data_IF_054866017369
#
_entry.id   IF_054866017369
#
_cell.length_a   1.000
_cell.length_b   1.000
_cell.length_c   1.000
_cell.angle_alpha   90.00
_cell.angle_beta   90.00
_cell.angle_gamma   90.00
#
_symmetry.space_group_name_H-M   'P 1'
#
loop_
_entity.id
_entity.type
_entity.pdbx_description
1 polymer ?
#
# COMPACT_ATOMS: atom_id res chain seq x y z
N UNK A 1 -2.65 31.56 12.92
CA UNK A 1 -3.06 31.18 11.73
C UNK A 1 -2.56 30.02 10.56
N UNK A 2 -1.02 29.27 10.51
CA UNK A 2 -1.50 28.24 9.97
C UNK A 2 -2.16 26.83 10.53
N UNK A 3 -1.86 26.40 11.80
CA UNK A 3 -1.97 25.36 12.51
C UNK A 3 -3.75 25.36 12.45
N UNK A 4 -4.29 26.53 12.84
CA UNK A 4 -5.74 26.72 13.03
C UNK A 4 -6.74 26.45 11.72
N UNK A 5 -6.23 26.68 10.58
CA UNK A 5 -6.55 26.12 9.26
C UNK A 5 -6.91 25.26 9.07
N UNK A 6 -6.14 24.38 9.79
CA UNK A 6 -5.73 22.49 9.47
C UNK A 6 -6.38 22.14 10.49
N UNK A 7 -7.10 22.82 12.08
CA UNK A 7 -7.30 22.39 13.03
C UNK A 7 -9.02 23.00 12.50
N UNK A 8 -9.34 23.68 11.97
CA UNK A 8 -10.64 24.15 11.56
C UNK A 8 -11.33 23.50 10.50
N UNK A 9 -10.32 23.15 9.81
CA UNK A 9 -11.38 22.02 8.58
C UNK A 9 -11.32 20.76 9.14
N UNK A 10 -10.74 20.41 10.06
CA UNK A 10 -10.37 18.60 10.78
C UNK A 10 -12.04 19.14 11.68
N UNK A 11 -12.03 19.68 12.38
CA UNK A 11 -13.25 19.76 13.19
C UNK A 11 -14.49 19.85 12.23
N UNK A 12 -14.14 20.92 11.16
CA UNK A 12 -15.66 20.90 10.34
C UNK A 12 -16.31 19.49 9.83
N UNK A 13 -14.95 18.71 9.57
CA UNK A 13 -14.81 17.42 8.72
C UNK A 13 -15.50 16.63 9.73
N UNK A 14 -14.81 16.66 11.50
CA UNK A 14 -15.51 15.83 12.68
C UNK A 14 -17.06 16.18 12.51
N UNK A 15 -17.59 17.59 12.99
CA UNK A 15 -18.56 17.81 12.77
C UNK A 15 -19.84 17.19 11.67
N UNK A 16 -19.53 16.93 10.82
CA UNK A 16 -19.94 16.10 9.77
C UNK A 16 -20.18 14.70 10.06
N UNK A 17 -19.02 13.94 10.07
CA UNK A 17 -18.94 12.83 10.03
C UNK A 17 -18.60 11.40 11.01
N UNK A 18 -18.91 12.53 12.66
CA UNK A 18 -18.21 12.01 14.01
C UNK A 18 -18.97 12.80 15.27
N UNK A 19 -19.95 13.95 14.47
CA UNK A 19 -20.63 14.48 15.82
C UNK A 19 -19.84 15.06 16.40
N UNK A 20 -18.67 16.11 15.82
CA UNK A 20 -17.75 16.72 16.28
C UNK A 20 -16.41 16.24 16.81
N UNK A 21 -16.92 15.00 17.40
CA UNK A 21 -15.96 13.91 18.41
C UNK A 21 -14.23 13.71 17.19
N UNK A 22 -13.03 14.10 17.80
CA UNK A 22 -11.68 13.61 17.25
C UNK A 22 -10.92 12.71 17.88
N UNK A 23 -9.61 11.96 17.81
CA UNK A 23 -8.98 11.42 18.51
C UNK A 23 -7.63 12.24 17.66
N UNK A 24 -6.62 12.10 19.17
CA UNK A 24 -5.52 12.26 18.76
C UNK A 24 -4.77 11.26 18.04
N UNK A 25 -3.80 11.43 17.35
CA UNK A 25 -2.99 10.13 16.43
C UNK A 25 -1.44 10.28 16.73
N UNK A 26 -0.61 8.84 16.83
CA UNK A 26 0.05 9.60 17.12
C UNK A 26 1.52 9.65 16.26
N UNK A 27 1.10 9.12 14.81
CA UNK A 27 2.05 8.94 13.94
C UNK A 27 0.77 9.48 12.27
N UNK A 28 1.06 9.76 11.02
CA UNK A 28 0.88 10.07 10.08
C UNK A 28 1.56 9.60 8.76
N UNK A 29 0.35 8.91 7.82
CA UNK A 29 1.22 9.04 6.56
C UNK A 29 0.16 9.32 5.37
N UNK A 30 0.97 10.27 4.95
CA UNK A 30 0.17 10.84 3.88
C UNK A 30 0.07 10.41 2.34
N UNK A 31 -0.80 10.14 1.55
CA UNK A 31 -1.12 9.21 0.73
C UNK A 31 -1.40 10.31 -0.71
N UNK A 32 -1.43 10.16 -1.76
CA UNK A 32 -2.00 10.58 -3.27
C UNK A 32 -0.80 12.29 -3.25
N UNK A 33 0.55 11.26 -3.33
CA UNK A 33 1.74 12.72 -3.42
C UNK A 33 2.59 12.59 -4.69
N UNK A 34 2.24 11.63 -5.69
CA UNK A 34 2.99 11.14 -7.29
C UNK A 34 2.03 11.96 -7.65
N UNK A 35 2.62 13.19 -8.71
CA UNK A 35 2.20 13.98 -9.30
C UNK A 35 1.52 13.54 -10.74
N UNK A 36 1.68 12.49 -11.34
CA UNK A 36 0.50 11.44 -11.85
C UNK A 36 -0.43 11.55 -11.53
N UNK A 37 -1.15 10.96 -9.52
CA UNK A 37 -2.02 11.69 -9.17
C UNK A 37 -3.16 12.60 -8.70
N UNK A 38 -1.96 13.74 -8.52
CA UNK A 38 -2.84 14.76 -8.00
C UNK A 38 -2.48 16.19 -8.81
N UNK A 39 -1.78 15.45 -10.25
CA UNK A 39 -1.27 17.44 -10.54
C UNK A 39 -0.61 18.37 -10.80
N UNK A 40 -0.92 19.62 -11.22
CA UNK A 40 -0.56 20.76 -10.80
C UNK A 40 -1.65 21.50 -9.40
N UNK A 41 -3.03 20.78 -9.40
CA UNK A 41 -3.98 21.43 -8.27
C UNK A 41 -2.98 20.48 -6.87
N UNK A 42 -2.99 19.23 -6.97
CA UNK A 42 -2.35 18.90 -5.49
C UNK A 42 -1.16 19.72 -5.21
N UNK A 43 -0.04 19.44 -6.22
CA UNK A 43 0.72 20.29 -5.91
C UNK A 43 0.56 22.18 -5.35
N UNK A 44 -0.45 23.04 -6.12
CA UNK A 44 -0.67 24.38 -5.75
C UNK A 44 -1.48 24.28 -3.89
N UNK A 45 -2.04 23.27 -3.79
CA UNK A 45 -2.94 23.07 -2.22
C UNK A 45 -1.42 22.60 -1.14
N UNK A 46 -0.48 21.85 -1.50
CA UNK A 46 0.64 21.85 -0.69
C UNK A 46 1.69 22.80 -0.45
N UNK A 47 1.55 23.25 -1.62
CA UNK A 47 2.40 25.29 -1.69
C UNK A 47 1.84 26.08 -0.72
N UNK A 48 0.34 25.65 -1.03
CA UNK A 48 -0.55 26.81 -0.13
C UNK A 48 -0.57 26.50 1.11
N UNK A 49 -0.38 24.87 1.67
CA UNK A 49 -0.27 24.99 3.09
C UNK A 49 0.75 25.13 3.70
N UNK A 50 2.28 25.26 2.75
CA UNK A 50 3.39 25.50 3.75
C UNK A 50 3.81 26.48 3.58
N UNK A 51 3.38 27.98 2.29
CA UNK A 51 3.22 28.96 2.49
C UNK A 51 2.78 29.98 3.71
N UNK A 52 1.76 28.93 4.67
CA UNK A 52 1.08 29.82 5.71
C UNK A 52 2.01 29.30 6.65
N UNK A 53 3.24 28.51 6.58
CA UNK A 53 3.90 28.12 7.72
C UNK A 53 3.43 27.30 8.85
N UNK A 54 2.54 26.30 7.98
CA UNK A 54 1.98 24.99 8.52
C UNK A 54 3.34 24.25 8.98
N UNK A 55 2.67 22.89 10.21
CA UNK A 55 3.75 21.82 10.61
C UNK A 55 3.33 21.14 10.99
N UNK A 56 3.41 20.07 10.29
CA UNK A 56 3.19 18.18 10.74
C UNK A 56 3.08 18.54 12.63
N UNK A 57 2.38 18.20 12.78
CA UNK A 57 2.43 18.13 15.12
C UNK A 57 2.93 16.38 15.09
N UNK A 58 3.18 15.61 14.62
CA UNK A 58 3.31 14.18 14.63
C UNK A 58 4.24 13.89 13.52
N UNK A 59 4.68 12.65 14.17
CA UNK A 59 5.73 11.86 12.92
C UNK A 59 4.98 11.71 11.63
N UNK A 60 5.60 11.83 10.35
CA UNK A 60 4.50 12.65 8.94
C UNK A 60 5.13 11.38 7.93
N UNK A 61 4.93 10.38 7.30
CA UNK A 61 5.76 10.38 6.38
C UNK A 61 4.40 10.22 4.60
N UNK A 62 5.44 9.90 3.64
CA UNK A 62 4.64 10.14 2.31
C UNK A 62 5.02 9.01 1.69
N UNK A 63 3.96 8.94 0.79
CA UNK A 63 3.78 7.53 -0.24
C UNK A 63 4.82 8.10 -1.15
N UNK A 64 4.69 6.98 -2.13
CA UNK A 64 5.82 6.72 -3.08
C UNK A 64 5.22 7.90 -4.25
N UNK A 65 6.61 8.82 -4.94
CA UNK A 65 6.63 9.65 -5.61
C UNK A 65 6.41 9.06 -7.31
N UNK A 66 6.00 10.02 -8.80
CA UNK A 66 6.00 9.64 -9.74
C UNK A 66 7.10 9.37 -10.17
N UNK A 67 8.23 9.83 -10.10
CA UNK A 67 9.71 9.88 -10.42
C UNK A 67 10.44 8.67 -9.03
N UNK A 68 11.31 8.19 -9.25
CA UNK A 68 12.29 6.95 -8.54
C UNK A 68 13.64 8.10 -8.39
N UNK A 69 14.13 7.66 -7.47
CA UNK A 69 15.02 8.29 -6.53
C UNK A 69 16.55 8.22 -7.12
N UNK A 70 16.41 7.09 -7.85
CA UNK A 70 17.47 6.74 -8.70
C UNK A 70 17.89 6.91 -10.12
N UNK A 71 16.86 7.13 -10.93
CA UNK A 71 16.88 8.01 -12.35
C UNK A 71 16.34 6.58 -12.95
N UNK A 72 16.08 5.38 -13.06
CA UNK A 72 16.18 4.45 -13.02
C UNK A 72 14.36 4.12 -14.19
N UNK A 73 13.38 5.23 -13.53
CA UNK A 73 12.15 5.84 -13.94
C UNK A 73 12.39 7.59 -15.05
N UNK A 74 12.85 7.12 -16.07
CA UNK A 74 13.06 8.26 -16.83
C UNK A 74 11.09 9.09 -17.25
N UNK A 75 10.90 10.05 -16.91
CA UNK A 75 9.73 10.83 -17.13
C UNK A 75 10.10 12.62 -17.97
N UNK A 76 8.96 13.00 -18.29
CA UNK A 76 8.91 14.09 -18.79
C UNK A 76 9.54 15.26 -17.93
N UNK A 77 9.92 16.12 -18.22
CA UNK A 77 10.61 16.97 -17.38
C UNK A 77 9.30 17.56 -16.56
N UNK A 78 8.27 17.96 -16.88
CA UNK A 78 7.43 18.75 -16.72
C UNK A 78 6.75 17.89 -15.55
N UNK A 79 6.75 16.03 -15.45
CA UNK A 79 6.55 15.78 -13.91
C UNK A 79 7.43 15.56 -13.47
N UNK A 80 8.88 15.46 -13.61
CA UNK A 80 9.97 15.90 -13.12
C UNK A 80 10.01 17.18 -11.90
N UNK A 81 9.41 18.16 -13.06
CA UNK A 81 9.27 19.61 -11.94
C UNK A 81 7.81 20.01 -11.32
N UNK A 82 7.12 19.03 -11.50
CA UNK A 82 6.10 19.06 -10.66
C UNK A 82 6.38 17.96 -9.30
N UNK A 83 6.87 16.75 -9.44
CA UNK A 83 7.25 15.88 -8.45
C UNK A 83 8.11 16.70 -7.49
N UNK A 84 9.20 17.63 -7.76
CA UNK A 84 10.04 17.71 -7.08
C UNK A 84 9.37 19.51 -6.57
N UNK A 85 8.30 20.39 -6.90
CA UNK A 85 6.98 20.75 -6.55
C UNK A 85 6.50 20.63 -5.12
N UNK A 86 5.96 19.07 -5.17
CA UNK A 86 5.34 18.30 -4.38
C UNK A 86 6.44 18.42 -3.11
N UNK A 87 7.37 17.23 -3.40
CA UNK A 87 8.35 17.19 -2.62
C UNK A 87 9.19 18.24 -1.14
N UNK A 88 8.99 19.81 -2.09
CA UNK A 88 9.72 20.85 -1.93
C UNK A 88 8.34 21.12 -0.67
N UNK A 89 6.89 21.17 -0.73
CA UNK A 89 5.87 21.64 -0.11
C UNK A 89 6.17 20.80 1.08
N UNK A 90 5.85 19.19 0.58
CA UNK A 90 6.23 18.51 1.66
C UNK A 90 7.59 18.24 2.81
N UNK A 91 8.29 18.39 2.48
CA UNK A 91 9.63 19.32 3.71
C UNK A 91 9.27 20.60 4.04
N UNK A 92 8.98 21.30 3.98
CA UNK A 92 8.14 22.61 4.10
C UNK A 92 7.84 22.52 5.29
N UNK A 93 6.42 21.25 4.85
CA UNK A 93 5.33 20.95 5.95
C UNK A 93 6.29 20.31 7.18
N UNK A 94 7.35 19.34 7.06
CA UNK A 94 7.69 18.93 7.57
C UNK A 94 7.62 17.15 7.79
N UNK A 95 7.04 16.85 6.66
CA UNK A 95 6.96 15.75 6.47
C UNK A 95 8.06 14.89 5.87
N UNK A 96 8.25 13.61 6.34
CA UNK A 96 9.39 12.78 5.91
C UNK A 96 9.15 12.48 4.89
N UNK A 97 9.96 12.75 3.64
CA UNK A 97 9.90 12.25 2.05
C UNK A 97 10.78 11.08 2.04
N UNK A 98 10.10 9.67 2.64
CA UNK A 98 10.73 8.64 3.08
C UNK A 98 10.07 7.64 1.28
N UNK A 99 8.93 8.41 1.14
CA UNK A 99 8.46 7.55 -0.59
C UNK A 99 7.97 6.44 -0.29
N UNK A 100 7.57 5.67 0.46
CA UNK A 100 7.14 4.53 0.58
C UNK A 100 5.98 3.74 1.12
N UNK A 101 5.08 3.05 0.67
CA UNK A 101 3.82 2.49 0.61
C UNK A 101 3.77 1.82 1.39
N UNK A 102 5.13 1.23 1.97
CA UNK A 102 5.12 0.67 3.27
C UNK A 102 5.66 1.17 4.64
N UNK A 103 4.93 2.07 5.00
CA UNK A 103 5.36 2.99 5.97
C UNK A 103 5.71 2.18 7.48
N UNK A 104 4.95 1.10 7.41
CA UNK A 104 4.75 -0.22 8.50
C UNK A 104 6.13 -0.84 8.52
N UNK A 105 7.05 -0.90 7.81
CA UNK A 105 8.43 -1.42 7.75
C UNK A 105 9.29 -0.92 8.60
N UNK A 106 9.30 0.33 8.64
CA UNK A 106 10.05 1.51 9.91
C UNK A 106 9.45 1.85 10.95
N UNK A 107 8.44 2.35 10.89
CA UNK A 107 7.82 2.20 11.46
C UNK A 107 7.04 1.08 12.97
N UNK A 108 6.87 1.38 14.06
CA UNK A 108 6.90 0.61 14.99
C UNK A 108 5.10 0.80 15.92
N UNK A 109 3.83 0.37 15.20
CA UNK A 109 2.42 0.67 16.12
C UNK A 109 2.54 -0.16 17.07
N UNK A 110 1.81 0.20 17.87
CA UNK A 110 1.72 -0.65 19.33
C UNK A 110 0.09 -1.08 19.16
N UNK A 111 -0.43 -2.24 19.52
CA UNK A 111 -1.86 -2.44 19.29
C UNK A 111 -2.72 -0.74 20.14
N UNK A 112 -3.78 -0.77 19.56
CA UNK A 112 -4.77 0.08 20.26
C UNK A 112 -4.35 1.49 20.59
N UNK A 113 -3.13 1.90 19.49
CA UNK A 113 -2.77 3.05 19.37
C UNK A 113 -3.30 3.65 17.74
N UNK A 114 -3.32 5.27 17.46
CA UNK A 114 -3.99 5.81 16.70
C UNK A 114 -3.67 6.38 15.97
N UNK A 115 -3.74 6.23 14.90
CA UNK A 115 -2.96 7.06 13.65
C UNK A 115 -3.87 7.60 12.46
N UNK A 116 -3.00 8.59 11.44
CA UNK A 116 -3.55 9.02 10.52
C UNK A 116 -3.13 8.81 9.23
N UNK A 117 -3.30 7.25 9.01
CA UNK A 117 -2.74 6.97 7.69
C UNK A 117 -3.72 6.89 6.28
N UNK A 118 -3.22 7.25 5.47
CA UNK A 118 -4.20 7.73 4.10
C UNK A 118 -3.87 6.01 3.05
N UNK A 119 -2.61 5.67 2.71
CA UNK A 119 -2.29 4.66 2.21
C UNK A 119 -3.09 3.42 2.31
N UNK A 120 -3.64 2.66 1.56
CA UNK A 120 -5.12 1.96 1.51
C UNK A 120 -4.14 0.16 2.15
N UNK A 121 -2.75 0.17 1.65
CA UNK A 121 -2.40 -1.43 1.85
C UNK A 121 -1.80 -1.00 3.48
N UNK A 122 -0.85 0.14 3.87
CA UNK A 122 -0.73 0.10 4.84
C UNK A 122 -1.79 0.25 6.03
N UNK A 123 -2.74 1.31 5.93
CA UNK A 123 -3.67 1.01 6.85
C UNK A 123 -4.56 -0.01 7.11
N UNK A 124 -4.64 -1.10 6.50
CA UNK A 124 -5.31 -2.44 6.46
C UNK A 124 -4.05 -3.20 6.84
N UNK A 125 -2.82 -3.18 6.61
CA UNK A 125 -2.17 -3.98 7.62
C UNK A 125 -1.76 -3.71 9.09
N UNK A 126 -1.84 -2.09 9.01
CA UNK A 126 -1.42 -1.71 10.72
C UNK A 126 -2.75 -2.36 11.53
N UNK A 127 -4.12 -1.72 10.92
CA UNK A 127 -5.52 -2.32 11.46
C UNK A 127 -5.34 -3.85 11.93
N UNK A 128 -5.33 -4.77 10.85
CA UNK A 128 -5.06 -6.50 10.65
C UNK A 128 -4.11 -6.95 11.53
N UNK A 129 -2.72 -6.25 11.28
CA UNK A 129 -1.74 -7.51 11.61
C UNK A 129 -1.04 -7.36 13.08
N UNK A 130 -1.28 -5.34 13.50
CA UNK A 130 -1.20 -4.51 14.51
C UNK A 130 -1.86 -4.32 15.39
N UNK A 131 -3.23 -4.45 15.08
CA UNK A 131 -4.32 -3.76 15.67
C UNK A 131 -4.20 -2.21 16.26
N UNK A 132 -3.27 -1.31 15.08
CA UNK A 132 -3.03 -0.18 15.43
C UNK A 132 -4.29 0.64 14.35
N UNK A 133 -4.76 1.65 14.82
CA UNK A 133 -5.78 2.21 14.26
C UNK A 133 -5.78 3.36 13.27
N UNK A 134 -6.16 2.87 12.05
CA UNK A 134 -6.55 3.97 11.32
C UNK A 134 -7.57 4.17 10.60
N UNK A 135 -8.82 5.17 9.87
CA UNK A 135 -9.66 5.09 9.34
C UNK A 135 -8.64 5.23 7.22
N UNK A 136 -9.84 5.12 6.61
CA UNK A 136 -9.53 5.34 5.39
C UNK A 136 -9.56 6.77 4.87
N UNK A 137 -8.82 7.55 5.54
CA UNK A 137 -8.79 9.12 5.53
C UNK A 137 -8.09 9.08 4.48
N UNK A 138 -8.88 10.00 2.98
CA UNK A 138 -8.12 10.72 2.46
C UNK A 138 -6.84 11.57 2.15
N UNK A 139 -5.74 11.74 1.71
CA UNK A 139 -4.83 11.98 1.72
C UNK A 139 -4.43 13.19 1.87
N UNK A 140 -5.43 14.31 1.69
CA UNK A 140 -5.48 15.82 2.16
C UNK A 140 -6.06 15.72 3.93
N UNK A 141 -7.21 14.55 4.25
CA UNK A 141 -7.48 14.52 5.06
C UNK A 141 -6.09 14.06 6.51
N UNK A 142 -5.63 12.99 5.87
CA UNK A 142 -4.26 12.67 6.43
C UNK A 142 -3.30 13.73 6.89
N UNK A 143 -2.84 14.68 5.57
CA UNK A 143 -1.99 15.53 5.97
C UNK A 143 -2.55 16.78 7.07
N UNK A 144 -3.56 17.10 7.01
CA UNK A 144 -4.39 18.05 7.81
C UNK A 144 -4.28 17.77 9.13
N UNK A 145 -4.93 16.38 9.99
CA UNK A 145 -4.90 15.80 10.37
C UNK A 145 -3.50 15.40 11.55
N UNK A 146 -2.60 15.23 10.55
CA UNK A 146 -1.08 15.63 10.76
C UNK A 146 -0.49 16.70 11.43
N UNK A 147 -0.93 18.27 10.79
CA UNK A 147 -1.10 19.45 11.29
C UNK A 147 -1.86 19.29 12.65
N UNK A 148 -3.24 19.27 12.48
CA UNK A 148 -3.88 19.43 13.54
C UNK A 148 -3.30 18.40 15.04
N UNK A 149 -2.85 17.74 14.59
CA UNK A 149 -2.68 16.03 15.39
C UNK A 149 -3.82 15.25 16.41
N UNK A 150 -5.15 15.77 15.65
CA UNK A 150 -5.88 15.04 15.77
C UNK A 150 -6.39 14.43 14.35
N UNK A 151 -7.28 13.70 14.05
CA UNK A 151 -8.69 13.22 13.21
C UNK A 151 -9.93 13.09 13.49
N UNK A 152 -11.00 13.50 13.08
CA UNK A 152 -12.46 12.77 13.19
C UNK A 152 -12.51 11.67 14.00
N UNK A 153 -13.45 10.79 14.91
CA UNK A 153 -13.85 9.92 15.57
C UNK A 153 -14.33 9.18 14.85
N UNK A 154 -14.30 8.99 13.80
CA UNK A 154 -14.56 7.75 13.10
C UNK A 154 -15.29 6.38 13.76
N UNK A 155 -15.92 5.47 12.76
CA UNK A 155 -16.14 4.17 13.47
C UNK A 155 -15.25 3.12 13.99
N UNK A 156 -14.13 3.41 12.21
CA UNK A 156 -12.87 2.84 12.45
C UNK A 156 -11.64 3.26 13.60
N UNK A 157 -11.84 4.41 14.48
CA UNK A 157 -11.33 4.38 15.93
C UNK A 157 -12.17 3.95 17.25
N UNK A 158 -13.37 2.90 16.91
CA UNK A 158 -13.59 2.67 18.21
C UNK A 158 -14.17 1.17 18.26
N UNK A 159 -13.89 0.95 19.08
CA UNK A 159 -14.06 -1.10 19.02
C UNK A 159 -15.28 -1.28 18.43
N UNK A 160 -16.36 -0.48 18.64
CA UNK A 160 -17.88 -1.28 18.06
C UNK A 160 -17.85 -0.74 16.50
N UNK A 161 -16.94 0.07 16.19
CA UNK A 161 -17.00 0.13 14.45
C UNK A 161 -16.02 -0.95 13.71
N UNK A 162 -15.40 -1.37 14.72
CA UNK A 162 -14.42 -2.44 14.72
C UNK A 162 -14.79 -4.12 14.69
N UNK A 163 -16.34 -4.10 14.68
CA UNK A 163 -16.88 -5.20 15.73
C UNK A 163 -16.79 -6.09 14.17
N UNK A 164 -16.66 -7.61 14.05
CA UNK A 164 -16.67 -8.32 12.64
C UNK A 164 -17.73 -8.89 12.50
N UNK A 165 -18.21 -8.20 11.38
CA UNK A 165 -19.66 -8.41 10.62
C UNK A 165 -19.64 -10.00 9.47
N UNK A 166 -19.03 -9.95 9.31
CA UNK A 166 -18.75 -11.65 8.29
C UNK A 166 -17.63 -12.86 9.00
N UNK A 167 -18.17 -13.96 8.40
CA UNK A 167 -17.55 -15.13 8.92
C UNK A 167 -16.93 -15.76 7.83
N UNK A 168 -15.40 -15.57 7.48
CA UNK A 168 -14.91 -15.93 6.17
C UNK A 168 -14.10 -17.48 6.79
N UNK A 169 -14.55 -18.39 5.85
CA UNK A 169 -13.58 -19.87 6.49
C UNK A 169 -12.85 -19.68 4.98
N UNK A 170 -11.55 -19.74 5.03
CA UNK A 170 -10.24 -20.02 4.09
C UNK A 170 -9.89 -21.46 4.22
N UNK A 171 -10.07 -22.21 3.13
CA UNK A 171 -9.82 -23.63 2.92
C UNK A 171 -8.72 -23.85 1.52
N UNK A 172 -7.48 -23.52 1.69
CA UNK A 172 -6.38 -23.07 0.68
C UNK A 172 -5.73 -23.72 1.39
N UNK A 173 -5.05 -23.57 2.54
CA UNK A 173 -3.96 -23.83 3.23
C UNK A 173 -2.64 -22.58 3.66
N UNK A 174 -1.39 -23.06 3.23
CA UNK A 174 -0.59 -21.93 3.84
C UNK A 174 -0.48 -20.98 2.17
N UNK A 175 -1.00 -19.41 2.24
CA UNK A 175 -1.27 -18.65 1.44
C UNK A 175 0.21 -18.26 0.65
N UNK A 176 0.99 -18.44 -0.48
CA UNK A 176 1.84 -17.48 -1.01
C UNK A 176 1.31 -15.94 -1.50
N UNK A 177 2.86 -15.71 -1.79
CA UNK A 177 2.33 -14.36 -1.93
C UNK A 177 1.09 -13.83 -2.55
N UNK A 178 0.76 -14.25 -3.75
CA UNK A 178 -0.12 -14.27 -5.20
C UNK A 178 -1.41 -14.64 -4.36
N UNK A 179 -1.22 -15.87 -3.90
CA UNK A 179 -2.95 -16.53 -3.29
C UNK A 179 -3.32 -16.12 -2.27
N UNK A 180 -2.46 -15.14 -1.30
CA UNK A 180 -2.89 -13.94 0.10
C UNK A 180 -3.96 -12.46 -1.16
N UNK A 181 -3.18 -12.21 -1.86
CA UNK A 181 -3.70 -11.17 -2.81
C UNK A 181 -4.89 -11.62 -3.12
N UNK A 182 -4.62 -13.06 -3.71
CA UNK A 182 -6.32 -13.38 -4.72
C UNK A 182 -7.57 -13.42 -3.35
N UNK A 183 -6.97 -14.10 -2.25
CA UNK A 183 -7.64 -14.46 -1.20
C UNK A 183 -8.40 -13.10 -0.55
N UNK A 184 -7.67 -11.90 -0.55
CA UNK A 184 -7.91 -11.02 -0.06
C UNK A 184 -9.01 -10.02 -1.30
N UNK A 185 -8.47 -10.04 -2.55
CA UNK A 185 -9.54 -9.92 -3.54
C UNK A 185 -10.93 -10.19 -3.67
N UNK A 186 -10.69 -11.90 -3.40
CA UNK A 186 -12.48 -12.81 -3.05
C UNK A 186 -13.18 -12.17 -2.13
N UNK A 187 -12.51 -11.91 -1.06
CA UNK A 187 -13.35 -11.36 0.27
C UNK A 187 -13.87 -10.10 0.06
N UNK A 188 -13.29 -9.01 -0.47
CA UNK A 188 -12.84 -7.40 -1.19
C UNK A 188 -14.62 -8.18 -1.83
N UNK A 189 -14.04 -9.09 -3.22
CA UNK A 189 -15.83 -8.51 -4.52
C UNK A 189 -16.75 -9.17 -3.60
N UNK A 190 -16.38 -10.76 -2.52
CA UNK A 190 -17.97 -11.34 -2.44
C UNK A 190 -18.32 -10.41 -0.80
N UNK A 191 -17.98 -9.33 -0.49
CA UNK A 191 -18.18 -8.52 0.75
C UNK A 191 -18.49 -7.36 0.33
N UNK A 192 -17.47 -6.38 -0.22
CA UNK A 192 -17.71 -4.82 -0.82
C UNK A 192 -17.26 -4.08 0.41
N UNK A 193 -18.03 -5.01 1.92
CA UNK A 193 -17.81 -3.46 3.20
C UNK A 193 -17.94 -4.82 4.44
N UNK A 194 -17.89 -3.89 5.54
CA UNK A 194 -17.77 -4.44 6.46
C UNK A 194 -16.60 -4.56 7.67
N UNK A 195 -16.11 -6.07 8.40
CA UNK A 195 -15.16 -5.67 9.20
C UNK A 195 -15.02 -8.18 9.12
N UNK A 196 -14.26 -8.81 7.96
CA UNK A 196 -14.24 -10.13 8.35
C UNK A 196 -13.28 -10.67 9.30
N UNK A 197 -13.99 -11.54 9.99
CA UNK A 197 -13.56 -12.72 10.90
C UNK A 197 -13.16 -13.46 10.03
N UNK A 198 -11.56 -13.99 9.75
CA UNK A 198 -11.03 -15.05 9.32
C UNK A 198 -10.58 -16.06 10.20
N UNK A 199 -10.86 -17.23 9.69
CA UNK A 199 -10.77 -18.30 9.80
C UNK A 199 -9.95 -19.10 9.10
N UNK A 200 -8.77 -19.73 9.43
CA UNK A 200 -8.02 -20.70 8.57
C UNK A 200 -6.86 -20.08 7.59
N UNK A 201 -7.16 -18.65 7.52
CA UNK A 201 -5.85 -18.18 7.08
C UNK A 201 -4.77 -18.38 7.63
N UNK A 202 -3.77 -18.53 6.67
CA UNK A 202 -2.09 -19.12 7.28
C UNK A 202 -1.48 -18.44 6.27
N UNK A 203 -0.42 -17.27 6.64
CA UNK A 203 0.89 -16.38 5.59
C UNK A 203 1.66 -16.89 5.85
N UNK A 204 2.62 -17.57 4.62
CA UNK A 204 4.09 -18.36 4.31
C UNK A 204 4.89 -17.42 4.77
N UNK A 205 4.95 -15.55 4.88
CA UNK A 205 5.63 -14.95 4.82
C UNK A 205 5.23 -13.38 4.99
N UNK A 206 6.27 -12.64 5.70
CA UNK A 206 5.71 -10.96 5.07
C UNK A 206 5.01 -10.63 3.79
N UNK A 207 5.80 -10.72 3.24
CA UNK A 207 4.92 -10.72 1.64
C UNK A 207 3.83 -10.71 0.92
N UNK A 208 3.37 -12.24 1.78
CA UNK A 208 1.75 -12.58 1.73
C UNK A 208 0.80 -11.74 2.54
N UNK A 209 1.42 -11.48 3.97
CA UNK A 209 0.87 -10.11 4.60
C UNK A 209 0.37 -9.27 4.04
N UNK A 210 1.40 -8.77 3.11
CA UNK A 210 1.13 -7.11 2.48
C UNK A 210 0.31 -7.70 1.39
N UNK A 211 0.61 -8.15 0.97
CA UNK A 211 -0.39 -8.49 -0.62
C UNK A 211 -1.80 -9.01 -0.05
N UNK A 212 -1.92 -9.74 1.45
CA UNK A 212 -3.31 -9.77 1.84
C UNK A 212 -3.92 -8.06 1.98
N UNK A 213 -3.41 -7.38 2.65
CA UNK A 213 -3.58 -6.01 2.89
C UNK A 213 -3.72 -5.33 1.91
N UNK A 214 -3.07 -5.68 0.70
CA UNK A 214 -3.14 -4.57 -0.06
C UNK A 214 -4.66 -4.87 -1.29
N UNK A 215 -4.87 -6.36 -1.42
CA UNK A 215 -5.52 -6.46 -2.43
C UNK A 215 -6.97 -6.54 -1.64
N UNK A 216 -7.52 -6.61 -0.15
CA UNK A 216 -9.13 -6.46 0.27
C UNK A 216 -8.82 -5.04 0.20
N UNK A 217 -8.13 -4.48 0.51
CA UNK A 217 -8.39 -2.45 0.62
C UNK A 217 -8.28 -1.82 -0.82
N UNK A 218 -8.04 -2.95 -2.29
CA UNK A 218 -7.78 -2.32 -3.77
C UNK A 218 -9.53 -2.84 -3.85
N UNK A 219 -9.75 -4.05 -3.70
CA UNK A 219 -10.85 -4.83 -4.16
C UNK A 219 -12.21 -4.40 -3.50
N UNK A 220 -12.32 -3.35 -2.10
CA UNK A 220 -12.95 -2.80 -1.37
C UNK A 220 -12.97 -1.67 -0.68
N UNK A 221 -14.36 -1.67 0.30
CA UNK A 221 -13.97 -0.19 1.40
C UNK A 221 -13.30 -0.77 2.13
N UNK A 222 -13.36 -2.25 2.49
CA UNK A 222 -12.88 -2.65 3.73
C UNK A 222 -10.79 -2.06 3.86
N UNK A 223 -11.08 -1.62 5.59
CA UNK A 223 -9.48 -1.47 5.41
C UNK A 223 -9.09 -2.22 6.95
N UNK A 224 -9.73 -3.40 7.32
CA UNK A 224 -9.75 -4.02 8.75
C UNK A 224 -10.18 -5.45 8.26
N UNK A 225 -9.41 -6.38 8.64
CA UNK A 225 -10.15 -7.47 9.03
C UNK A 225 -9.26 -8.34 10.09
N UNK A 226 -9.87 -9.36 10.90
CA UNK A 226 -9.47 -10.10 12.29
C UNK A 226 -9.31 -11.45 11.68
N UNK A 227 -7.88 -11.97 11.27
CA UNK A 227 -7.45 -13.12 11.07
C UNK A 227 -7.03 -13.73 12.50
N UNK A 228 -7.96 -14.77 12.67
CA UNK A 228 -7.88 -15.64 14.10
C UNK A 228 -6.54 -16.38 14.08
N UNK A 229 -6.33 -16.22 15.59
CA UNK A 229 -4.63 -16.42 16.01
C UNK A 229 -3.38 -15.18 15.52
N UNK A 230 -3.47 -14.36 14.54
CA UNK A 230 -2.39 -13.38 14.26
C UNK A 230 -3.13 -12.02 14.58
N UNK A 231 -4.22 -11.41 14.35
CA UNK A 231 -4.25 -10.12 14.38
C UNK A 231 -4.21 -10.25 16.55
N UNK A 232 -3.65 -8.97 16.70
CA UNK A 232 -3.87 -8.96 18.25
C UNK A 232 -5.01 -8.68 18.51
N UNK A 233 -5.57 -9.19 20.06
CA UNK A 233 -6.73 -9.44 20.32
C UNK A 233 -7.80 -9.49 20.14
N UNK A 234 -7.94 -10.66 18.76
CA UNK A 234 -8.43 -11.11 18.03
C UNK A 234 -9.66 -12.04 18.98
N UNK A 235 -9.63 -12.45 20.31
CA UNK A 235 -10.85 -12.99 21.07
C UNK A 235 -11.71 -11.84 21.22
N UNK A 236 -10.89 -10.61 21.47
CA UNK A 236 -11.97 -9.48 22.15
C UNK A 236 -12.83 -9.24 20.71
N UNK A 237 -12.05 -8.83 19.42
CA UNK A 237 -13.10 -8.81 18.40
C UNK A 237 -14.41 -10.27 18.05
N UNK A 238 -13.87 -10.85 18.13
CA UNK A 238 -14.65 -12.29 18.22
C UNK A 238 -16.03 -12.34 19.46
N UNK A 239 -15.47 -11.53 20.39
CA UNK A 239 -16.35 -12.08 21.71
C UNK A 239 -17.88 -10.80 21.37
N UNK A 240 -17.41 -9.59 20.72
CA UNK A 240 -18.41 -8.18 20.22
C UNK A 240 -18.84 -8.64 18.98
N UNK A 241 -18.26 -10.07 17.62
CA UNK A 241 -18.90 -10.01 16.96
C UNK A 241 -20.50 -10.20 16.49
N UNK A 242 -20.81 -9.33 15.12
CA UNK A 242 -22.04 -9.54 14.56
C UNK A 242 -21.82 -10.31 13.19
N UNK A 243 -21.86 -12.11 13.41
CA UNK A 243 -21.45 -12.60 12.30
C UNK A 243 -22.38 -12.78 11.12
N UNK A 244 -23.18 -11.57 10.23
CA UNK A 244 -24.14 -11.52 9.48
C UNK A 244 -24.40 -12.39 8.26
N UNK A 245 -23.16 -11.84 7.76
CA UNK A 245 -22.37 -12.61 6.45
C UNK A 245 -21.57 -14.32 6.21
N UNK A 246 -21.34 -14.82 6.24
CA UNK A 246 -20.55 -16.10 5.91
C UNK A 246 -20.18 -16.99 4.26
N UNK A 247 -18.88 -16.64 4.21
CA UNK A 247 -18.30 -16.78 2.80
C UNK A 247 -17.53 -17.93 3.05
N UNK A 248 -17.22 -18.89 2.53
CA UNK A 248 -16.13 -19.90 2.66
C UNK A 248 -15.43 -19.48 0.84
N UNK A 249 -13.84 -19.61 1.34
CA UNK A 249 -12.82 -19.63 -0.06
C UNK A 249 -12.40 -20.71 -0.12
N UNK A 250 -12.32 -21.40 -0.90
CA UNK A 250 -11.49 -22.65 -1.94
C UNK A 250 -10.21 -22.67 -2.59
N UNK A 251 -9.65 -23.99 -2.29
CA UNK A 251 -8.62 -23.86 -3.60
C UNK A 251 -8.87 -23.69 -5.34
N UNK A 252 -10.38 -24.20 -5.14
CA UNK A 252 -10.59 -23.58 -6.54
C UNK A 252 -11.40 -22.38 -6.82
N UNK A 253 -11.27 -21.65 -5.69
CA UNK A 253 -11.86 -20.03 -5.87
C UNK A 253 -10.87 -19.51 -6.21
N UNK A 254 -9.26 -20.00 -5.48
CA UNK A 254 -7.93 -19.45 -5.93
C UNK A 254 -7.62 -19.94 -7.27
N UNK A 255 -8.00 -21.03 -7.35
CA UNK A 255 -7.63 -21.36 -8.90
C UNK A 255 -8.53 -20.78 -10.09
N UNK A 256 -9.62 -20.46 -9.97
CA UNK A 256 -10.24 -20.00 -10.90
C UNK A 256 -9.88 -18.45 -11.00
N UNK A 257 -9.42 -18.04 -10.19
CA UNK A 257 -8.81 -16.63 -10.42
C UNK A 257 -7.70 -16.95 -11.69
N UNK A 258 -6.93 -17.57 -11.25
CA UNK A 258 -5.73 -17.25 -11.79
C UNK A 258 -6.33 -18.25 -13.34
N UNK A 259 -6.01 -17.02 -14.29
CA UNK A 259 -6.35 -17.44 -16.04
C UNK A 259 -4.87 -17.39 -16.49
N UNK A 260 -4.72 -18.22 -17.63
CA UNK A 260 -4.14 -18.50 -18.60
C UNK A 260 -3.03 -17.03 -18.67
N UNK A 261 -2.11 -16.90 -19.26
CA UNK A 261 -1.51 -15.93 -19.08
C UNK A 261 -0.27 -15.39 -20.40
N UNK A 262 -1.05 -14.38 -21.12
CA UNK A 262 0.41 -14.09 -22.44
C UNK A 262 1.90 -14.26 -21.96
N UNK A 263 2.44 -13.30 -23.03
CA UNK A 263 3.53 -13.33 -23.16
C UNK A 263 3.68 -12.00 -22.43
N UNK A 264 5.00 -11.76 -21.53
CA UNK A 264 4.86 -10.16 -21.01
C UNK A 264 5.76 -9.76 -21.39
N UNK A 265 5.79 -8.47 -21.79
CA UNK A 265 7.12 -7.74 -21.84
C UNK A 265 8.58 -7.32 -20.89
N UNK A 266 7.83 -7.43 -19.73
CA UNK A 266 8.65 -6.86 -18.76
C UNK A 266 7.69 -8.18 -17.12
N UNK A 267 8.60 -7.76 -16.32
CA UNK A 267 8.16 -8.90 -15.13
C UNK A 267 8.11 -7.43 -13.87
N UNK A 268 7.32 -7.53 -12.69
CA UNK A 268 7.23 -6.57 -12.03
C UNK A 268 6.89 -7.27 -10.73
N UNK A 269 7.93 -6.76 -9.35
CA UNK A 269 7.44 -7.09 -8.23
C UNK A 269 7.80 -5.66 -7.25
N UNK A 270 7.01 -5.86 -6.20
CA UNK A 270 6.72 -4.76 -5.49
C UNK A 270 5.76 -3.87 -5.24
N UNK A 271 4.29 -4.55 -5.27
CA UNK A 271 3.59 -3.43 -5.49
C UNK A 271 2.84 -4.33 -4.18
N UNK A 272 2.61 -4.22 -2.39
CA UNK A 272 3.23 -2.91 -1.70
C UNK A 272 5.06 -3.53 -1.83
N UNK A 273 5.68 -2.61 -1.80
CA UNK A 273 7.04 -2.39 -1.99
C UNK A 273 7.49 -3.45 -1.70
N UNK A 274 8.61 -3.84 -2.35
CA UNK A 274 9.72 -5.16 -1.76
C UNK A 274 10.49 -5.08 -0.60
N UNK A 275 10.27 -5.79 0.09
CA UNK A 275 11.11 -5.81 1.36
C UNK A 275 12.83 -6.42 1.20
N UNK A 276 13.24 -6.18 2.09
CA UNK A 276 15.39 -7.17 1.53
C UNK A 276 15.26 -8.17 0.85
N UNK A 277 14.22 -9.00 1.74
CA UNK A 277 13.90 -10.82 2.02
C UNK A 277 13.50 -10.96 0.30
N UNK A 278 12.80 -10.24 -0.11
CA UNK A 278 12.10 -10.44 -1.31
C UNK A 278 13.18 -9.80 -2.63
N UNK A 279 13.39 -8.98 -2.21
CA UNK A 279 15.07 -8.27 -2.91
C UNK A 279 16.12 -9.62 -3.20
N UNK A 280 16.68 -9.99 -2.04
CA UNK A 280 17.58 -10.89 -2.59
C UNK A 280 16.91 -12.15 -2.77
N UNK A 281 15.43 -12.84 -2.90
CA UNK A 281 15.12 -13.58 -3.30
C UNK A 281 15.16 -13.75 -4.76
N UNK A 282 14.85 -12.53 -5.37
CA UNK A 282 14.53 -12.51 -6.62
C UNK A 282 16.15 -12.84 -7.14
N UNK A 283 17.27 -11.86 -7.08
CA UNK A 283 18.77 -11.16 -7.16
C UNK A 283 19.41 -13.29 -7.31
N UNK A 284 19.18 -13.87 -5.90
CA UNK A 284 19.23 -15.18 -5.88
C UNK A 284 18.72 -16.24 -7.02
N UNK A 285 16.94 -16.14 -7.74
CA UNK A 285 16.69 -17.25 -8.81
C UNK A 285 17.11 -16.32 -9.92
N UNK A 286 17.42 -14.95 -10.15
CA UNK A 286 18.01 -14.68 -11.41
C UNK A 286 19.71 -14.79 -11.50
N UNK A 287 20.59 -14.69 -10.04
CA UNK A 287 22.03 -15.72 -10.14
C UNK A 287 21.75 -16.96 -10.51
N UNK A 288 21.07 -17.83 -10.24
CA UNK A 288 21.32 -19.11 -10.42
C UNK A 288 20.87 -19.02 -12.11
N UNK A 289 20.41 -18.76 -12.56
CA UNK A 289 19.73 -18.96 -14.34
C UNK A 289 20.51 -17.81 -15.45
N UNK A 290 21.26 -16.94 -14.86
CA UNK A 290 22.30 -15.64 -15.33
C UNK A 290 21.43 -14.50 -15.83
N UNK A 291 22.15 -13.71 -16.70
CA UNK A 291 21.46 -12.67 -16.81
C UNK A 291 19.63 -12.95 -17.62
N UNK A 292 18.56 -12.25 -16.89
CA UNK A 292 17.42 -12.07 -17.73
C UNK A 292 17.49 -12.17 -18.94
N UNK A 293 16.26 -12.21 -19.72
CA UNK A 293 16.22 -12.05 -21.19
C UNK A 293 14.95 -10.95 -21.48
N UNK A 294 14.00 -10.73 -20.32
CA UNK A 294 13.07 -9.77 -20.36
C UNK A 294 13.58 -8.54 -18.96
N UNK A 295 13.00 -7.66 -19.26
CA UNK A 295 13.33 -6.93 -17.63
C UNK A 295 12.80 -7.28 -16.30
N UNK A 296 13.26 -7.45 -15.45
CA UNK A 296 12.70 -7.48 -14.14
C UNK A 296 12.78 -6.02 -13.10
N UNK A 297 11.87 -5.33 -13.00
CA UNK A 297 11.66 -4.17 -12.66
C UNK A 297 11.17 -4.81 -10.85
N UNK A 298 11.78 -3.78 -9.72
CA UNK A 298 11.60 -4.11 -8.55
C UNK A 298 11.18 -3.02 -7.80
N UNK A 299 10.58 -2.46 -7.51
CA UNK A 299 10.28 -1.16 -6.38
C UNK A 299 10.88 -1.49 -5.39
N UNK A 300 11.55 -0.77 -4.34
CA UNK A 300 11.68 -1.00 -2.82
C UNK A 300 11.43 0.22 -2.13
N UNK A 301 11.65 0.06 -0.90
CA UNK A 301 11.37 1.28 -0.18
C UNK A 301 12.68 2.02 0.03
N UNK A 302 13.43 2.97 0.09
CA UNK A 302 14.66 3.76 0.19
C UNK A 302 15.77 3.70 1.03
N UNK A 303 15.10 2.83 2.33
CA UNK A 303 15.85 2.25 2.99
C UNK A 303 16.19 1.02 2.82
N UNK A 304 15.44 -0.10 2.06
CA UNK A 304 15.96 -1.32 1.65
C UNK A 304 16.91 -1.02 0.89
N UNK A 305 16.79 -0.02 -0.74
CA UNK A 305 17.33 -0.02 -1.91
C UNK A 305 19.04 0.88 -1.22
N UNK A 306 18.92 1.43 0.19
CA UNK A 306 20.57 2.09 0.78
C UNK A 306 21.00 0.76 1.62
N UNK A 307 20.42 -0.34 2.16
CA UNK A 307 20.86 -1.56 2.47
C UNK A 307 21.56 -2.16 1.36
N UNK A 308 21.08 -2.28 0.34
CA UNK A 308 21.50 -3.41 -0.47
C UNK A 308 22.81 -3.14 -1.61
N UNK A 309 23.01 -1.53 -1.38
CA UNK A 309 24.20 -0.59 -1.77
C UNK A 309 24.52 -1.03 -2.97
N UNK A 310 26.01 -1.87 -3.26
CA UNK A 310 26.31 -1.88 -4.71
C UNK A 310 25.47 -2.92 -5.22
N UNK A 311 25.08 -3.81 -4.15
CA UNK A 311 24.14 -4.73 -5.14
C UNK A 311 23.14 -4.43 -5.99
N UNK A 312 22.38 -3.56 -5.31
CA UNK A 312 21.43 -2.72 -6.13
C UNK A 312 22.18 -2.38 -7.91
N UNK A 313 23.37 -1.75 -7.68
CA UNK A 313 23.71 -1.01 -9.18
C UNK A 313 23.97 -2.68 -9.81
N UNK A 314 24.73 -3.57 -9.22
CA UNK A 314 25.09 -4.75 -9.84
C UNK A 314 24.17 -5.45 -9.93
N UNK A 315 22.98 -5.57 -9.89
CA UNK A 315 21.36 -6.28 -10.43
C UNK A 315 21.45 -5.74 -12.02
N UNK A 316 21.48 -4.21 -11.94
CA UNK A 316 21.42 -4.62 -13.68
C UNK A 316 21.86 -5.12 -14.68
N UNK A 317 23.37 -6.10 -14.42
CA UNK A 317 24.13 -6.83 -15.30
C UNK A 317 23.49 -8.34 -15.43
N UNK A 318 22.16 -8.33 -14.87
CA UNK A 318 21.42 -9.60 -14.79
C UNK A 318 20.24 -8.98 -14.88
N UNK A 319 19.97 -7.92 -15.57
CA UNK A 319 18.73 -6.99 -16.39
C UNK A 319 18.03 -7.15 -15.14
N UNK A 320 17.89 -7.06 -13.86
CA UNK A 320 16.83 -6.61 -12.62
C UNK A 320 16.88 -5.06 -12.31
N UNK A 321 15.96 -4.07 -12.12
CA UNK A 321 16.10 -3.34 -12.46
C UNK A 321 15.73 -2.81 -10.98
N UNK A 322 16.68 -2.48 -10.02
CA UNK A 322 15.72 -2.43 -8.67
C UNK A 322 15.97 -0.88 -8.36
N UNK A 323 14.52 0.08 -8.16
CA UNK A 323 14.29 1.13 -7.91
C UNK A 323 13.62 1.58 -6.40
N UNK A 324 13.70 2.78 -6.36
CA UNK A 324 13.10 3.22 -4.98
C UNK A 324 12.37 4.87 -5.10
N UNK A 325 11.39 5.14 -3.85
CA UNK A 325 10.61 6.49 -3.71
C UNK A 325 9.65 6.47 -5.24
N UNK A 326 9.46 5.65 -5.58
CA UNK A 326 7.98 5.25 -7.03
C UNK A 326 8.06 3.74 -6.98
N UNK A 327 6.95 3.54 -7.79
CA UNK A 327 6.36 2.44 -8.65
C UNK A 327 5.94 2.18 -9.55
N UNK A 328 5.63 1.36 -10.35
CA UNK A 328 4.96 1.54 -11.64
C UNK A 328 3.44 1.78 -11.61
N UNK A 329 2.67 1.25 -10.54
CA UNK A 329 1.59 1.78 -10.37
C UNK A 329 1.34 3.27 -10.10
N UNK A 330 2.13 4.40 -9.67
CA UNK A 330 2.57 5.66 -9.50
C UNK A 330 3.22 6.66 -10.71
N UNK A 331 3.57 6.02 -11.64
CA UNK A 331 4.79 6.62 -12.35
C UNK A 331 4.51 6.37 -13.43
N UNK A 332 4.04 7.39 -14.91
CA UNK A 332 3.96 7.50 -16.33
C UNK A 332 4.87 6.47 -16.90
N UNK A 333 5.89 6.39 -16.03
CA UNK A 333 7.03 5.55 -16.80
C UNK A 333 6.17 3.98 -17.50
N UNK A 334 5.33 3.65 -16.83
CA UNK A 334 4.47 2.81 -17.15
C UNK A 334 4.08 2.52 -18.12
N UNK A 335 3.55 3.54 -18.97
CA UNK A 335 3.33 3.37 -20.22
C UNK A 335 4.24 2.67 -21.91
N UNK A 336 5.40 2.55 -21.24
CA UNK A 336 6.03 2.06 -22.39
C UNK A 336 5.54 0.87 -22.13
N UNK A 337 5.33 -0.29 -21.64
CA UNK A 337 5.06 -1.57 -21.69
C UNK A 337 3.76 -2.08 -22.15
N UNK A 338 3.36 -2.99 -22.61
CA UNK A 338 2.23 -3.43 -23.32
C UNK A 338 1.67 -4.70 -22.14
N UNK A 339 2.59 -5.58 -21.58
CA UNK A 339 1.97 -6.68 -20.85
C UNK A 339 3.19 -6.76 -20.15
N UNK A 340 2.69 -6.87 -18.42
CA UNK A 340 3.42 -6.84 -17.18
C UNK A 340 2.66 -7.99 -16.98
N UNK A 341 3.80 -9.01 -16.25
CA UNK A 341 3.60 -9.86 -15.48
C UNK A 341 4.11 -9.60 -13.84
N UNK A 342 3.04 -9.81 -12.80
CA UNK A 342 3.20 -9.34 -11.58
C UNK A 342 2.66 -10.26 -10.47
N UNK A 343 3.35 -10.77 -9.37
CA UNK A 343 2.69 -11.12 -8.17
C UNK A 343 1.29 -10.52 -7.46
N UNK A 344 1.19 -8.84 -7.85
CA UNK A 344 0.41 -8.22 -7.26
C UNK A 344 -0.99 -7.89 -7.55
N UNK A 345 -2.24 -8.33 -6.94
CA UNK A 345 -3.16 -7.86 -7.37
C UNK A 345 -3.92 -6.70 -7.48
N UNK A 346 -2.86 -5.57 -6.25
CA UNK A 346 -2.55 -4.01 -6.41
C UNK A 346 -2.60 -3.51 -8.10
N UNK A 347 -1.16 -4.29 -8.04
CA UNK A 347 -0.67 -3.45 -9.68
C UNK A 347 -1.50 -4.25 -10.53
N UNK A 348 -2.03 -5.82 -10.42
CA UNK A 348 -3.57 -5.77 -11.70
C UNK A 348 -4.34 -5.21 -11.71
N UNK A 349 -4.81 -4.38 -10.55
CA UNK A 349 -5.78 -3.21 -10.46
C UNK A 349 -5.75 -2.09 -11.21
N UNK A 350 -4.79 -1.52 -11.00
CA UNK A 350 -4.32 -0.41 -11.00
C UNK A 350 -3.46 0.09 -12.05
N UNK A 351 -2.53 -0.54 -12.48
CA UNK A 351 -1.84 -0.30 -13.40
C UNK A 351 -2.78 -0.55 -15.12
N UNK A 352 -3.70 -1.04 -15.28
CA UNK A 352 -4.63 -1.40 -16.52
C UNK A 352 -5.36 -0.06 -16.38
N UNK A 353 -5.81 0.46 -15.19
CA UNK A 353 -6.62 2.00 -15.23
C UNK A 353 -6.02 3.27 -15.27
N UNK A 354 -4.62 2.85 -14.38
CA UNK A 354 -4.23 4.16 -15.02
C UNK A 354 -2.88 4.64 -16.24
N UNK A 355 -3.13 3.26 -17.05
CA UNK A 355 -2.02 3.82 -17.97
C UNK A 355 -2.52 2.62 -19.32
N UNK A 356 -3.81 1.59 -18.74
CA UNK A 356 -3.92 1.52 -20.40
C UNK A 356 -2.45 0.01 -20.75
N UNK A 357 -2.20 -0.77 -20.17
CA UNK A 357 -1.05 -1.44 -19.72
C UNK A 357 -1.76 -2.77 -19.61
N UNK A 358 -1.50 -3.95 -20.45
CA UNK A 358 -2.31 -5.33 -19.70
C UNK A 358 -1.29 -5.24 -18.57
N UNK A 359 -1.89 -6.23 -17.67
CA UNK A 359 -1.37 -6.74 -16.57
C UNK A 359 -1.67 -7.99 -15.92
N UNK A 360 -0.63 -8.92 -15.68
CA UNK A 360 -1.65 -10.23 -15.53
C UNK A 360 -0.56 -11.04 -14.10
N UNK A 361 -1.55 -11.94 -13.23
CA UNK A 361 -1.13 -12.66 -12.21
C UNK A 361 0.10 -13.76 -12.42
N UNK A 362 1.34 -14.01 -11.70
CA UNK A 362 1.96 -14.69 -11.73
C UNK A 362 2.58 -15.02 -10.23
N UNK A 363 2.91 -16.71 -10.09
CA UNK A 363 3.18 -16.70 -8.79
C UNK A 363 4.82 -15.95 -8.82
N UNK A 364 5.63 -16.61 -7.98
CA UNK A 364 6.51 -16.07 -7.87
C UNK A 364 7.66 -16.18 -8.71
N UNK A 365 7.63 -17.56 -8.56
CA UNK A 365 8.62 -18.42 -9.28
C UNK A 365 8.27 -18.32 -10.99
N UNK A 366 6.94 -18.44 -11.06
CA UNK A 366 6.61 -18.45 -12.75
C UNK A 366 6.78 -17.34 -13.39
N UNK A 367 6.84 -16.35 -12.36
CA UNK A 367 7.41 -14.46 -12.57
C UNK A 367 8.76 -14.40 -12.94
N UNK A 368 9.57 -15.22 -12.39
CA UNK A 368 10.81 -15.08 -13.03
C UNK A 368 11.04 -15.91 -13.79
N UNK A 369 10.41 -17.46 -13.86
CA UNK A 369 10.28 -18.23 -15.51
C UNK A 369 9.95 -17.29 -17.10
N UNK A 370 9.12 -16.57 -16.70
CA UNK A 370 8.57 -15.15 -17.63
C UNK A 370 9.56 -14.40 -18.23
N UNK A 371 10.81 -13.98 -17.04
CA UNK A 371 11.74 -13.08 -17.68
C UNK A 371 12.62 -14.29 -18.80
N UNK A 372 12.57 -15.19 -18.71
CA UNK A 372 13.64 -16.15 -19.48
C UNK A 372 12.80 -16.51 -20.70
N UNK A 373 11.51 -16.98 -20.80
CA UNK A 373 10.74 -17.00 -21.71
C UNK A 373 11.55 -16.49 -23.31
#
# INVERSE_FOLDING_TARGET
MSREYAREVVLKIADAVAGGQVVSVETAHVSGVSYLTIGDYGAEFLEFLASTGAKVSVFTTSNPAAVDLGGVLTVSDEVLRGQERIARALRALGVSVTLSCAPYDFILTRPRTFHAWAESNAITYINTFRDAWSDKNPGPLALLGAIAGFVPRTSLYTLEGRRPTASVKIDVGPLDSLEAGIVGALIGERLGSGVPYLRGASFIDEESRREFAAALSTYSSMVFAVVEGVTPNWREYLAVAELRDKIEISRDDVAGYLKDVGEPDVVYFGCPFADVDTVLWILGEVKKRGRAKRPIYVSTSPGVYKQLGDLAKAALDLNVHIFAGACLVVSPFTRRFKHIATNSLKAIFYIPRLHGVEVFPCRRERCIELAYA
#
